data_IF_809362870563
#
_entry.id   IF_809362870563
#
_cell.length_a   1.000
_cell.length_b   1.000
_cell.length_c   1.000
_cell.angle_alpha   90.00
_cell.angle_beta   90.00
_cell.angle_gamma   90.00
#
_symmetry.space_group_name_H-M   'P 1'
#
loop_
_entity.id
_entity.type
_entity.pdbx_description
1 polymer ?
#
# COMPACT_ATOMS: atom_id res chain seq x y z
N UNK A 1 38.79 -41.89 1.21
CA UNK A 1 38.41 -42.33 2.11
C UNK A 1 37.37 -43.07 2.74
N UNK A 2 36.14 -43.76 2.69
CA UNK A 2 34.94 -43.73 2.85
C UNK A 2 34.78 -43.32 4.63
N UNK A 3 33.46 -42.59 4.94
CA UNK A 3 32.74 -42.84 6.24
C UNK A 3 31.46 -42.73 5.87
N UNK A 4 30.43 -43.40 7.20
CA UNK A 4 28.73 -43.24 6.74
C UNK A 4 28.17 -42.91 8.36
N UNK A 5 27.80 -41.57 8.22
CA UNK A 5 26.93 -41.87 8.98
C UNK A 5 25.15 -41.55 9.02
N UNK A 6 24.53 -42.21 8.59
CA UNK A 6 23.59 -42.62 9.74
C UNK A 6 22.54 -41.63 10.29
N UNK A 7 21.42 -41.61 9.34
CA UNK A 7 19.82 -41.50 9.44
C UNK A 7 19.56 -41.38 11.12
N UNK A 8 19.01 -40.76 11.58
CA UNK A 8 17.70 -40.32 12.70
C UNK A 8 16.42 -40.04 12.09
N UNK A 9 15.50 -40.64 12.47
CA UNK A 9 13.95 -40.46 12.33
C UNK A 9 13.42 -40.49 13.12
N UNK A 10 12.70 -39.67 13.34
CA UNK A 10 11.17 -39.20 14.40
C UNK A 10 9.89 -38.48 13.60
N UNK A 11 8.90 -40.11 13.38
CA UNK A 11 7.87 -39.71 13.66
C UNK A 11 6.85 -39.40 15.02
N UNK A 12 6.11 -38.72 15.24
CA UNK A 12 4.77 -38.39 15.69
C UNK A 12 3.81 -38.59 15.22
N UNK A 13 2.68 -39.50 15.64
CA UNK A 13 1.44 -39.55 14.97
C UNK A 13 0.66 -39.00 15.44
N UNK A 14 -0.83 -38.77 15.65
CA UNK A 14 -1.73 -38.04 15.85
C UNK A 14 -2.59 -38.36 17.31
N UNK A 15 -2.91 -37.29 17.75
CA UNK A 15 -4.45 -38.19 18.34
C UNK A 15 -5.54 -37.16 18.30
N UNK A 16 -6.72 -37.26 18.00
CA UNK A 16 -7.79 -36.79 17.52
C UNK A 16 -9.13 -36.61 18.31
N UNK A 17 -10.20 -36.41 18.25
CA UNK A 17 -11.87 -35.92 18.29
C UNK A 17 -11.42 -33.98 18.31
N UNK A 18 -12.58 -33.16 18.36
CA UNK A 18 -13.84 -33.61 17.62
C UNK A 18 -14.96 -33.26 18.29
N UNK A 19 -16.28 -32.87 17.89
CA UNK A 19 -17.53 -32.47 18.70
C UNK A 19 -17.64 -31.07 19.46
N UNK A 20 -18.71 -30.61 19.83
CA UNK A 20 -19.89 -30.39 18.48
C UNK A 20 -21.02 -29.28 19.32
N UNK A 21 -21.51 -28.48 18.22
CA UNK A 21 -22.94 -27.73 18.63
C UNK A 21 -23.85 -27.45 20.15
N UNK A 22 -24.16 -26.36 19.77
CA UNK A 22 -25.73 -25.63 20.24
C UNK A 22 -25.89 -24.15 20.31
N UNK A 23 -26.68 -24.11 19.17
CA UNK A 23 -27.69 -23.09 19.87
C UNK A 23 -28.97 -23.93 20.36
N UNK A 24 -29.73 -22.86 21.03
CA UNK A 24 -31.33 -22.42 20.33
C UNK A 24 -32.01 -21.56 19.96
N UNK A 25 -33.23 -21.03 19.33
CA UNK A 25 -33.82 -19.93 18.96
C UNK A 25 -35.22 -19.67 20.44
N UNK A 26 -35.70 -18.55 20.66
CA UNK A 26 -36.63 -18.10 19.50
C UNK A 26 -37.23 -16.98 20.52
N UNK A 27 -38.24 -16.09 19.88
CA UNK A 27 -39.64 -15.94 19.15
C UNK A 27 -40.04 -14.34 18.75
N UNK A 28 -40.90 -13.94 18.34
CA UNK A 28 -40.90 -12.51 17.51
C UNK A 28 -42.32 -12.02 17.83
N UNK A 29 -42.66 -11.08 17.08
CA UNK A 29 -43.88 -10.51 16.74
C UNK A 29 -45.03 -9.79 18.11
N UNK A 30 -45.80 -9.21 17.73
CA UNK A 30 -46.53 -8.15 16.62
C UNK A 30 -46.40 -6.80 16.24
N UNK A 31 -47.04 -6.69 15.26
CA UNK A 31 -47.47 -4.99 14.74
C UNK A 31 -49.44 -4.87 14.58
N UNK A 32 -49.56 -3.40 14.40
CA UNK A 32 -50.96 -2.88 13.89
C UNK A 32 -50.50 -1.36 13.72
N UNK A 33 -50.52 -1.09 12.43
CA UNK A 33 -52.01 -0.33 11.87
C UNK A 33 -52.78 0.70 12.29
N UNK A 34 -53.20 1.46 11.51
CA UNK A 34 -54.33 2.03 11.72
C UNK A 34 -54.33 2.99 10.44
N UNK A 35 -55.16 2.95 9.30
CA UNK A 35 -55.85 4.04 8.64
C UNK A 35 -57.63 4.04 8.82
N UNK A 36 -58.35 4.28 8.24
CA UNK A 36 -58.41 5.84 7.54
C UNK A 36 -59.84 6.64 7.66
N UNK A 37 -59.75 8.12 7.11
CA UNK A 37 -60.40 8.56 6.83
C UNK A 37 -60.57 9.25 5.80
N UNK A 38 -61.73 9.70 4.88
CA UNK A 38 -62.23 10.33 3.79
C UNK A 38 -63.42 11.12 2.99
N UNK A 39 -63.12 12.44 2.79
CA UNK A 39 -64.22 12.73 1.82
C UNK A 39 -63.92 14.04 0.83
N UNK A 40 -64.28 14.32 -0.27
CA UNK A 40 -64.88 15.29 -1.35
C UNK A 40 -64.69 16.16 -1.08
N UNK A 41 -65.13 17.66 -1.71
CA UNK A 41 -64.32 17.43 -3.00
C UNK A 41 -64.74 18.78 -4.42
N UNK A 42 -63.64 19.32 -5.35
CA UNK A 42 -63.60 20.33 -6.26
C UNK A 42 -64.25 21.25 -6.40
N UNK A 43 -64.16 21.98 -7.47
CA UNK A 43 -64.17 21.81 -8.60
C UNK A 43 -62.66 22.43 -9.55
N UNK A 44 -62.40 22.30 -11.15
CA UNK A 44 -61.24 22.52 -11.61
C UNK A 44 -60.89 24.03 -11.66
N UNK A 45 -59.82 24.01 -11.85
CA UNK A 45 -58.92 24.93 -13.20
C UNK A 45 -57.69 24.16 -13.47
N UNK A 46 -57.17 24.50 -15.03
CA UNK A 46 -55.77 24.53 -15.25
C UNK A 46 -55.60 24.63 -16.87
N UNK A 47 -54.79 25.16 -17.55
CA UNK A 47 -53.70 24.38 -17.02
C UNK A 47 -52.01 25.46 -16.83
N UNK A 48 -51.12 25.23 -15.70
CA UNK A 48 -49.94 25.17 -16.01
C UNK A 48 -48.96 23.79 -15.30
N UNK A 49 -48.32 23.14 -15.42
CA UNK A 49 -47.68 22.08 -14.66
C UNK A 49 -46.59 22.88 -14.44
N UNK A 50 -46.18 22.62 -12.87
CA UNK A 50 -45.01 23.23 -12.34
C UNK A 50 -43.96 21.80 -12.65
N UNK A 51 -42.75 22.27 -13.32
CA UNK A 51 -41.88 21.17 -13.53
C UNK A 51 -42.05 19.76 -11.82
N UNK A 52 -42.07 18.76 -12.30
CA UNK A 52 -41.99 17.58 -11.21
C UNK A 52 -40.69 17.96 -10.21
N UNK A 53 -40.81 17.74 -8.82
CA UNK A 53 -39.00 17.59 -8.56
C UNK A 53 -38.13 16.51 -8.78
N UNK A 54 -37.24 17.22 -9.65
CA UNK A 54 -36.32 16.38 -10.41
C UNK A 54 -35.90 15.30 -9.45
N UNK A 55 -36.11 14.29 -9.18
CA UNK A 55 -34.72 13.84 -8.07
C UNK A 55 -33.35 13.51 -8.42
N UNK A 56 -32.43 13.93 -7.27
CA UNK A 56 -31.09 14.52 -7.27
C UNK A 56 -30.62 13.63 -8.00
N UNK A 57 -30.04 13.91 -9.04
CA UNK A 57 -29.43 12.95 -10.87
C UNK A 57 -27.91 13.30 -9.64
N UNK A 58 -27.51 11.90 -9.92
CA UNK A 58 -26.11 11.36 -9.27
C UNK A 58 -25.05 11.76 -10.00
N UNK A 59 -24.92 13.69 -9.88
CA UNK A 59 -23.74 14.25 -10.26
C UNK A 59 -22.46 14.07 -8.97
N UNK A 60 -22.10 12.61 -10.10
CA UNK A 60 -20.79 11.85 -9.43
C UNK A 60 -19.51 12.68 -9.14
N UNK A 61 -19.52 13.42 -7.88
CA UNK A 61 -18.89 14.42 -8.07
C UNK A 61 -17.46 14.57 -9.00
N UNK A 62 -16.78 15.08 -10.20
CA UNK A 62 -15.78 14.15 -10.62
C UNK A 62 -14.51 15.07 -10.04
N UNK A 63 -14.12 14.25 -9.14
CA UNK A 63 -12.65 14.44 -8.39
C UNK A 63 -11.85 14.97 -9.53
N UNK A 64 -11.09 16.41 -8.99
CA UNK A 64 -9.81 17.42 -10.25
C UNK A 64 -8.88 16.41 -10.75
N UNK A 65 -8.72 16.28 -11.55
CA UNK A 65 -7.77 15.29 -12.40
C UNK A 65 -6.14 15.60 -12.11
N UNK A 66 -6.00 14.16 -11.69
CA UNK A 66 -4.55 13.87 -11.00
C UNK A 66 -3.37 14.54 -11.88
N UNK A 67 -3.12 15.57 -11.76
CA UNK A 67 -2.41 15.97 -12.43
C UNK A 67 -0.48 16.26 -11.81
N UNK A 68 -0.36 15.25 -11.17
CA UNK A 68 0.75 14.17 -11.02
C UNK A 68 0.68 13.12 -11.91
N UNK A 69 2.33 12.97 -12.42
CA UNK A 69 2.67 12.41 -13.37
C UNK A 69 3.92 11.49 -12.90
N UNK A 70 3.78 9.98 -12.19
CA UNK A 70 5.23 9.71 -11.66
C UNK A 70 6.65 10.39 -12.82
N UNK A 71 7.45 10.67 -12.15
CA UNK A 71 8.40 11.71 -13.05
C UNK A 71 9.42 11.29 -13.77
N UNK A 72 9.69 10.01 -13.48
CA UNK A 72 10.89 9.18 -13.56
C UNK A 72 10.40 8.17 -14.86
N UNK A 73 9.53 8.36 -15.74
CA UNK A 73 9.02 7.81 -16.60
C UNK A 73 8.48 6.34 -16.32
N UNK A 74 7.49 5.98 -17.04
CA UNK A 74 6.88 4.51 -16.93
C UNK A 74 8.55 3.95 -17.84
N UNK A 75 7.64 2.58 -17.94
CA UNK A 75 8.38 1.82 -19.09
C UNK A 75 7.94 1.76 -20.54
N UNK A 76 6.50 1.63 -20.06
CA UNK A 76 5.56 1.42 -20.76
C UNK A 76 5.03 2.89 -21.62
N UNK A 77 5.20 2.73 -22.91
CA UNK A 77 5.06 3.85 -23.97
C UNK A 77 3.26 4.39 -23.89
N UNK A 78 2.62 5.34 -23.54
CA UNK A 78 1.77 5.46 -23.71
C UNK A 78 0.78 5.30 -24.99
N UNK A 79 -1.14 5.02 -23.76
CA UNK A 79 -1.57 5.26 -22.67
C UNK A 79 -0.84 4.73 -21.64
N UNK A 80 -0.87 5.80 -20.47
CA UNK A 80 -0.29 4.64 -19.34
C UNK A 80 -1.09 4.80 -18.12
N UNK A 81 -1.65 3.52 -17.62
CA UNK A 81 -2.44 3.28 -17.03
C UNK A 81 -1.79 3.44 -15.22
N UNK A 82 -2.84 3.51 -14.82
CA UNK A 82 -2.53 3.93 -13.28
C UNK A 82 -3.44 3.74 -12.14
N UNK A 83 -3.30 3.82 -10.78
CA UNK A 83 -3.57 3.09 -9.77
C UNK A 83 -5.10 4.03 -9.60
N UNK A 84 -5.00 5.66 -9.65
CA UNK A 84 -6.34 6.07 -9.65
C UNK A 84 -7.49 5.60 -10.83
N UNK A 85 -6.61 5.59 -12.40
CA UNK A 85 -7.36 5.01 -13.33
C UNK A 85 -7.94 3.44 -12.79
N UNK A 86 -7.08 2.41 -13.06
CA UNK A 86 -7.81 1.13 -12.50
C UNK A 86 -8.26 1.16 -11.75
N UNK A 87 -8.09 1.29 -10.79
CA UNK A 87 -9.04 1.35 -9.14
C UNK A 87 -9.47 2.56 -8.74
N UNK A 88 -10.55 3.37 -10.33
CA UNK A 88 -11.07 4.53 -9.63
C UNK A 88 -12.02 4.13 -8.35
N UNK A 89 -12.77 3.32 -8.65
CA UNK A 89 -13.98 3.01 -7.52
C UNK A 89 -13.36 1.96 -6.76
N UNK A 90 -14.12 2.82 -5.71
CA UNK A 90 -13.82 2.19 -3.90
C UNK A 90 -14.87 0.93 -4.18
N UNK A 91 -15.36 0.29 -3.12
CA UNK A 91 -16.43 -0.74 -3.03
C UNK A 91 -18.04 0.16 -3.00
N UNK A 92 -18.90 -0.57 -3.36
CA UNK A 92 -20.50 0.01 -2.59
C UNK A 92 -20.88 0.48 -1.77
N UNK A 93 -21.56 1.91 -1.21
CA UNK A 93 -21.13 2.65 -0.25
C UNK A 93 -19.43 3.52 0.00
N UNK A 94 -18.75 3.19 -0.46
CA UNK A 94 -17.33 3.86 -0.07
C UNK A 94 -17.13 5.16 -0.60
N UNK A 95 -16.47 6.44 -0.15
CA UNK A 95 -16.64 7.22 -0.90
C UNK A 95 -14.72 7.24 -0.85
N UNK A 96 -14.03 7.79 -1.82
CA UNK A 96 -12.26 7.92 -1.86
C UNK A 96 -12.28 9.20 -1.16
N UNK A 97 -10.98 9.32 -0.20
CA UNK A 97 -11.16 10.34 0.71
C UNK A 97 -10.22 11.32 -0.44
N UNK A 98 -10.66 12.22 0.06
CA UNK A 98 -9.17 13.78 -0.73
C UNK A 98 -8.35 14.07 -0.17
N UNK A 99 -7.36 14.45 -1.53
CA UNK A 99 -5.75 14.47 -1.28
C UNK A 99 -5.30 15.76 -1.61
N UNK A 100 -4.54 16.31 -0.42
CA UNK A 100 -4.07 17.05 -1.23
C UNK A 100 -3.21 17.36 -2.20
N UNK A 101 -2.94 18.19 -3.58
CA UNK A 101 -2.61 18.81 -4.70
C UNK A 101 -1.08 18.75 -4.01
N UNK A 102 -0.20 17.81 -4.80
CA UNK A 102 1.26 17.82 -4.64
C UNK A 102 1.69 16.79 -3.07
N UNK A 103 0.86 16.05 -2.51
CA UNK A 103 0.89 15.01 -1.52
C UNK A 103 1.90 13.87 -1.91
N UNK A 104 2.07 13.21 -0.68
CA UNK A 104 2.21 11.51 -1.05
C UNK A 104 1.62 10.99 -1.63
N UNK A 105 0.29 11.21 -0.92
CA UNK A 105 -1.06 10.70 -1.63
C UNK A 105 -1.26 10.44 -3.03
N UNK A 106 -1.32 11.94 -3.40
CA UNK A 106 -1.54 12.17 -4.68
C UNK A 106 -0.51 10.89 -5.62
N UNK A 107 0.90 11.26 -5.02
CA UNK A 107 1.74 10.66 -6.00
C UNK A 107 1.30 8.92 -5.95
N UNK A 108 1.23 8.59 -4.98
CA UNK A 108 0.67 7.36 -5.11
C UNK A 108 -0.31 6.34 -5.66
N UNK A 109 -1.10 7.72 -6.09
CA UNK A 109 -2.38 7.39 -7.23
C UNK A 109 -2.02 7.41 -7.72
N UNK A 110 -0.74 8.33 -8.11
CA UNK A 110 -0.41 8.68 -9.97
C UNK A 110 0.29 7.72 -9.91
N UNK A 111 0.58 6.50 -9.23
CA UNK A 111 1.57 5.64 -9.47
C UNK A 111 1.22 4.73 -11.33
N UNK A 112 2.43 4.35 -12.27
CA UNK A 112 2.01 3.70 -13.19
C UNK A 112 1.88 2.05 -12.83
N UNK A 113 1.15 1.74 -13.78
CA UNK A 113 0.78 0.67 -13.95
C UNK A 113 1.68 -0.05 -14.91
N UNK A 114 1.54 -1.64 -14.96
CA UNK A 114 2.33 -2.33 -15.79
C UNK A 114 0.65 -2.95 -16.41
N UNK A 115 0.32 -3.26 -17.67
CA UNK A 115 -0.91 -3.98 -18.60
C UNK A 115 -1.54 -4.79 -17.55
N UNK A 116 -2.54 -4.90 -17.55
CA UNK A 116 -3.33 -5.77 -16.60
C UNK A 116 -3.01 -7.40 -17.40
N UNK A 117 -2.53 -8.39 -16.62
CA UNK A 117 -2.02 -9.78 -16.33
C UNK A 117 -0.08 -9.36 -16.54
N UNK A 118 0.35 -8.38 -16.94
CA UNK A 118 1.58 -8.36 -16.03
C UNK A 118 2.11 -9.18 -14.99
N UNK A 119 3.80 -10.05 -15.56
CA UNK A 119 3.88 -11.35 -14.52
C UNK A 119 4.55 -10.68 -13.50
N UNK A 120 4.44 -10.72 -11.86
CA UNK A 120 5.44 -10.47 -10.64
C UNK A 120 6.57 -10.91 -11.57
N UNK A 121 7.79 -10.46 -11.34
CA UNK A 121 9.23 -10.83 -11.43
C UNK A 121 10.10 -10.68 -10.24
N UNK A 122 11.02 -10.70 -10.35
CA UNK A 122 12.34 -10.93 -9.61
C UNK A 122 12.98 -9.59 -9.77
N UNK A 123 14.01 -9.69 -8.99
CA UNK A 123 15.14 -8.63 -9.64
C UNK A 123 16.38 -9.05 -10.47
N UNK A 124 15.99 -10.28 -11.14
CA UNK A 124 16.75 -11.13 -11.78
C UNK A 124 15.72 -11.23 -13.21
N UNK A 125 14.64 -10.73 -13.35
CA UNK A 125 13.54 -10.95 -14.62
C UNK A 125 12.77 -12.32 -14.41
N UNK A 126 13.07 -13.23 -13.60
CA UNK A 126 12.36 -14.63 -13.21
C UNK A 126 10.92 -14.08 -12.84
N UNK A 127 10.29 -15.03 -13.31
CA UNK A 127 8.82 -15.01 -13.00
C UNK A 127 8.23 -15.73 -11.54
N UNK A 128 7.44 -14.86 -10.93
CA UNK A 128 7.87 -15.88 -9.71
C UNK A 128 5.86 -16.51 -9.38
N UNK A 129 5.96 -17.41 -8.75
CA UNK A 129 4.51 -17.39 -8.30
C UNK A 129 4.40 -18.63 -9.41
N UNK A 130 2.99 -19.05 -10.27
CA UNK A 130 2.56 -19.66 -11.06
C UNK A 130 2.51 -18.72 -12.49
N UNK A 131 3.64 -18.96 -13.47
CA UNK A 131 3.52 -17.82 -14.05
C UNK A 131 3.90 -16.73 -14.20
N UNK A 132 3.68 -16.00 -13.20
CA UNK A 132 4.11 -14.73 -12.31
C UNK A 132 2.57 -14.31 -12.09
N UNK A 133 1.87 -15.16 -11.60
CA UNK A 133 0.10 -14.83 -11.28
C UNK A 133 0.63 -15.41 -9.16
N UNK A 134 -0.54 -14.82 -9.05
CA UNK A 134 -0.93 -14.94 -7.90
C UNK A 134 -2.46 -14.52 -7.53
N UNK A 135 -3.54 -15.30 -6.80
CA UNK A 135 -5.03 -14.70 -6.65
C UNK A 135 -4.87 -13.26 -5.23
N UNK A 136 -3.81 -13.24 -4.65
CA UNK A 136 -3.63 -12.30 -3.55
C UNK A 136 -3.26 -11.02 -4.45
N UNK A 137 -2.74 -10.86 -5.72
CA UNK A 137 -1.85 -10.10 -6.64
C UNK A 137 -2.90 -9.40 -7.60
N UNK A 138 -3.66 -7.93 -8.16
CA UNK A 138 -3.90 -7.75 -8.80
C UNK A 138 -3.52 -6.56 -9.90
N UNK A 139 -2.43 -6.20 -9.68
CA UNK A 139 -1.83 -5.29 -10.35
C UNK A 139 0.41 -5.26 -10.06
N UNK A 140 0.64 -4.68 -11.08
CA UNK A 140 1.88 -4.56 -10.77
C UNK A 140 2.15 -3.01 -11.34
N UNK A 141 3.22 -2.62 -10.38
CA UNK A 141 3.51 -1.22 -10.86
C UNK A 141 4.56 -0.89 -11.56
N UNK A 142 4.49 -0.27 -12.72
CA UNK A 142 5.75 0.26 -13.53
C UNK A 142 6.83 0.79 -13.34
N UNK A 143 7.42 0.49 -12.54
CA UNK A 143 8.59 1.26 -12.06
C UNK A 143 9.54 0.04 -11.64
N UNK A 144 11.24 0.46 -11.91
CA UNK A 144 12.14 -0.46 -11.98
C UNK A 144 11.97 -1.59 -10.79
N UNK A 145 13.07 -2.31 -10.70
CA UNK A 145 13.28 -2.89 -9.24
C UNK A 145 14.95 -2.65 -8.51
N UNK A 146 15.66 -2.21 -9.69
CA UNK A 146 17.16 -2.00 -10.00
C UNK A 146 17.22 -3.78 -10.11
N UNK A 147 18.92 -3.76 -10.62
CA UNK A 147 18.82 -5.15 -11.32
C UNK A 147 20.22 -5.79 -9.79
N UNK A 148 19.67 -6.03 -8.50
CA UNK A 148 20.21 -5.66 -7.03
C UNK A 148 19.32 -6.63 -6.05
N UNK A 149 19.54 -7.60 -5.37
CA UNK A 149 18.29 -7.75 -4.43
C UNK A 149 18.75 -6.50 -3.26
N UNK A 150 18.05 -5.83 -3.48
CA UNK A 150 18.02 -4.22 -2.90
C UNK A 150 16.43 -3.38 -2.90
N UNK A 151 15.81 -3.67 -3.58
CA UNK A 151 14.61 -3.05 -3.70
C UNK A 151 13.31 -3.81 -2.90
N UNK A 152 13.81 -4.22 -1.34
CA UNK A 152 12.62 -5.19 -0.90
C UNK A 152 11.83 -4.51 -0.20
N UNK A 153 10.99 -5.09 0.68
CA UNK A 153 9.66 -4.49 1.77
C UNK A 153 10.02 -3.46 1.83
N UNK A 154 10.72 -2.57 2.40
CA UNK A 154 10.29 -1.47 3.40
C UNK A 154 11.21 -0.52 2.09
N UNK A 155 12.42 -0.87 1.76
CA UNK A 155 12.81 -0.34 0.59
C UNK A 155 11.92 0.48 -0.77
N UNK A 156 10.81 -0.83 -0.99
CA UNK A 156 10.16 0.14 -2.18
C UNK A 156 9.39 1.13 -1.26
N UNK A 157 8.69 1.27 -0.18
CA UNK A 157 8.56 2.75 0.96
C UNK A 157 9.11 3.18 0.73
N UNK A 158 10.59 3.35 1.20
CA UNK A 158 11.89 4.70 1.58
C UNK A 158 12.16 4.74 -0.21
N UNK A 159 11.71 4.06 -1.08
CA UNK A 159 12.08 4.65 -2.84
C UNK A 159 11.26 5.78 -2.87
N UNK A 160 9.71 5.51 -2.99
CA UNK A 160 8.37 5.93 -3.49
C UNK A 160 8.30 7.17 -2.51
N UNK A 161 8.49 7.07 -1.14
CA UNK A 161 8.66 8.75 -0.52
C UNK A 161 9.93 9.38 -0.65
N UNK A 162 11.25 9.00 -0.98
CA UNK A 162 12.33 9.80 -1.95
C UNK A 162 11.72 9.63 -3.04
N UNK A 163 11.17 9.26 -4.45
CA UNK A 163 11.14 10.03 -5.41
C UNK A 163 9.89 11.12 -5.47
N UNK A 164 8.89 11.24 -4.63
CA UNK A 164 8.06 11.90 -4.69
C UNK A 164 8.62 13.24 -3.56
N UNK A 165 9.59 12.84 -3.09
CA UNK A 165 10.64 14.67 -2.40
C UNK A 165 11.34 15.23 -3.35
N UNK A 166 11.89 14.25 -4.44
CA UNK A 166 13.02 14.60 -5.00
C UNK A 166 12.10 15.41 -6.35
N UNK A 167 11.45 14.63 -6.68
CA UNK A 167 10.19 14.95 -7.60
C UNK A 167 9.84 16.78 -7.37
N UNK A 168 9.55 16.63 -6.33
CA UNK A 168 8.66 18.19 -5.97
C UNK A 168 10.37 19.08 -6.07
N UNK A 169 11.54 18.60 -6.22
CA UNK A 169 12.89 19.28 -6.63
C UNK A 169 13.18 19.16 -5.00
N UNK A 170 13.19 19.04 -3.63
CA UNK A 170 13.67 18.67 -2.77
C UNK A 170 14.40 17.90 -3.02
N UNK A 171 15.52 18.33 -1.88
CA UNK A 171 17.16 17.98 -1.97
C UNK A 171 17.66 17.57 -0.57
N UNK A 172 17.55 18.07 0.84
CA UNK A 172 17.34 17.76 1.79
C UNK A 172 16.62 16.43 2.53
N UNK A 173 16.96 15.62 1.52
CA UNK A 173 16.35 13.67 1.54
C UNK A 173 17.49 12.91 2.45
N UNK A 174 16.95 12.69 3.72
CA UNK A 174 17.87 11.76 4.51
C UNK A 174 17.34 10.80 4.86
N UNK A 175 17.62 9.26 4.79
CA UNK A 175 17.33 8.76 5.84
C UNK A 175 18.55 7.68 6.69
N UNK A 176 17.93 7.15 7.55
CA UNK A 176 19.11 6.64 8.90
C UNK A 176 19.42 5.14 8.25
N UNK A 177 20.51 4.04 8.39
CA UNK A 177 20.65 2.94 8.50
C UNK A 177 19.80 2.48 10.12
N UNK A 178 20.44 1.10 9.85
CA UNK A 178 19.84 0.14 11.40
C UNK A 178 20.58 0.74 12.29
N UNK A 179 21.96 0.95 12.15
CA UNK A 179 22.79 1.60 13.01
C UNK A 179 22.23 3.13 13.66
N UNK A 180 21.37 3.83 12.77
CA UNK A 180 20.91 5.13 13.03
C UNK A 180 21.42 6.18 12.67
N UNK A 181 22.46 5.90 11.97
CA UNK A 181 23.72 6.62 11.04
C UNK A 181 22.87 7.47 9.79
N UNK A 182 22.90 8.85 9.76
CA UNK A 182 22.08 9.31 8.71
C UNK A 182 23.09 9.27 7.09
N UNK A 183 22.06 8.80 6.21
CA UNK A 183 22.54 8.54 5.10
C UNK A 183 21.46 9.62 4.23
N UNK A 184 22.30 11.14 4.00
CA UNK A 184 22.09 12.05 3.29
C UNK A 184 22.29 11.95 1.77
N UNK A 185 21.36 12.47 0.57
CA UNK A 185 21.58 12.65 -0.14
C UNK A 185 22.32 14.08 -0.85
N UNK A 186 22.04 15.28 -0.27
CA UNK A 186 23.08 16.36 -0.20
C UNK A 186 25.01 15.41 0.03
N UNK A 187 24.96 15.30 0.97
CA UNK A 187 26.25 14.83 1.28
C UNK A 187 26.35 13.42 0.42
N UNK A 188 25.84 12.69 -0.47
CA UNK A 188 25.84 11.70 -1.24
C UNK A 188 26.37 12.68 -2.68
N UNK A 189 25.81 13.65 -3.14
CA UNK A 189 25.96 14.20 -4.25
C UNK A 189 27.32 15.06 -4.21
N UNK A 190 27.93 15.46 -3.10
CA UNK A 190 29.03 16.02 -2.26
C UNK A 190 30.39 15.33 -2.75
N UNK A 191 29.91 14.27 -2.93
CA UNK A 191 30.59 12.59 -2.97
C UNK A 191 31.08 12.11 -1.34
N UNK A 192 30.19 12.14 -0.60
CA UNK A 192 30.48 11.43 0.83
C UNK A 192 29.76 9.84 0.84
N UNK A 193 30.54 8.73 1.10
CA UNK A 193 29.82 7.45 0.94
C UNK A 193 29.82 6.55 2.54
N UNK A 194 29.32 5.66 2.48
CA UNK A 194 28.85 4.75 3.70
C UNK A 194 30.00 3.60 3.94
N UNK A 195 30.96 3.50 4.66
CA UNK A 195 31.29 2.09 4.94
C UNK A 195 31.47 1.58 6.32
N UNK A 196 31.74 1.15 6.71
CA UNK A 196 31.68 -0.48 7.26
C UNK A 196 32.26 0.27 8.26
N UNK A 197 32.23 0.00 10.15
CA UNK A 197 33.04 0.62 10.99
C UNK A 197 32.71 -0.26 12.15
N UNK A 198 33.38 -1.71 11.95
CA UNK A 198 33.69 -2.45 12.86
C UNK A 198 32.05 -3.45 12.19
N UNK A 199 30.89 -3.14 13.74
CA UNK A 199 29.86 -3.71 13.43
C UNK A 199 28.64 -2.48 12.90
N UNK A 200 28.87 -0.94 12.70
CA UNK A 200 28.30 -0.09 12.57
C UNK A 200 28.81 0.49 11.14
N UNK A 201 28.53 1.54 10.17
CA UNK A 201 28.79 2.50 9.19
C UNK A 201 29.16 3.66 9.85
N UNK A 202 30.50 4.61 9.27
CA UNK A 202 31.16 5.77 8.99
C UNK A 202 30.81 6.57 7.59
N UNK A 203 30.29 7.77 7.36
CA UNK A 203 30.23 8.28 6.40
C UNK A 203 31.89 9.34 6.11
N UNK A 204 32.20 9.20 5.05
CA UNK A 204 33.61 9.78 4.67
C UNK A 204 32.96 10.39 3.26
N UNK A 205 33.94 11.72 2.51
CA UNK A 205 34.04 11.91 1.78
C UNK A 205 34.86 11.45 0.76
N UNK A 206 34.66 10.34 -0.23
CA UNK A 206 35.32 9.39 -1.23
C UNK A 206 34.89 8.91 -2.68
N UNK A 207 34.00 9.92 -2.70
CA UNK A 207 34.11 10.08 -4.37
C UNK A 207 34.16 11.65 -4.69
N UNK A 208 34.39 12.03 -5.82
CA UNK A 208 34.26 13.65 -6.51
C UNK A 208 33.06 14.04 -6.49
N UNK A 209 32.47 15.08 -5.75
CA UNK A 209 31.22 15.41 -6.52
C UNK A 209 30.61 15.10 -7.86
N UNK A 210 29.14 15.02 -7.78
CA UNK A 210 28.62 14.90 -8.99
C UNK A 210 27.52 15.84 -9.24
N UNK A 211 26.67 15.38 -10.68
CA UNK A 211 25.92 16.02 -11.13
C UNK A 211 24.48 15.95 -10.63
N UNK A 212 23.94 17.07 -9.52
CA UNK A 212 22.35 16.34 -9.30
C UNK A 212 21.33 16.00 -10.72
N UNK A 213 21.33 14.55 -10.76
CA UNK A 213 20.38 13.73 -11.31
C UNK A 213 19.76 12.42 -11.20
N UNK A 214 18.39 12.00 -11.86
CA UNK A 214 18.16 11.22 -11.34
C UNK A 214 19.02 9.53 -11.34
N UNK A 215 20.11 9.59 -12.44
CA UNK A 215 20.74 8.35 -12.28
C UNK A 215 21.54 8.39 -11.16
N UNK A 216 21.77 9.76 -10.39
CA UNK A 216 22.76 9.97 -9.29
C UNK A 216 21.82 9.54 -7.66
N UNK A 217 20.65 9.86 -8.58
CA UNK A 217 19.84 9.89 -6.84
C UNK A 217 18.72 8.23 -6.81
N UNK A 218 19.12 7.43 -7.61
CA UNK A 218 18.59 6.27 -7.85
C UNK A 218 20.19 5.38 -7.55
N UNK A 219 21.42 5.43 -7.45
CA UNK A 219 22.52 4.71 -6.94
C UNK A 219 22.69 5.82 -5.23
N UNK A 220 22.24 6.66 -5.15
CA UNK A 220 21.84 6.86 -3.34
C UNK A 220 21.11 6.27 -3.11
N UNK A 221 19.61 5.76 -3.56
CA UNK A 221 19.28 4.94 -3.23
C UNK A 221 19.45 3.33 -2.63
N UNK A 222 20.24 2.88 -4.15
CA UNK A 222 20.88 1.48 -3.50
C UNK A 222 22.09 1.29 -2.51
N UNK A 223 22.96 2.54 -2.35
CA UNK A 223 23.33 2.72 -1.14
C UNK A 223 22.63 2.95 0.10
N UNK A 224 21.07 3.60 0.20
CA UNK A 224 20.29 3.47 1.45
C UNK A 224 19.76 2.10 1.82
N UNK A 225 19.63 1.51 0.60
CA UNK A 225 19.06 0.06 1.15
C UNK A 225 19.99 -1.15 1.74
N UNK A 226 21.15 -0.55 1.17
CA UNK A 226 22.41 -1.69 1.84
C UNK A 226 22.58 -0.95 2.97
N UNK A 227 21.79 -0.07 3.59
CA UNK A 227 21.62 0.03 4.91
C UNK A 227 20.99 0.28 6.11
N UNK A 228 19.73 1.07 5.56
CA UNK A 228 18.57 0.53 6.01
C UNK A 228 17.66 -0.45 6.10
N UNK A 229 16.18 -0.94 6.12
CA UNK A 229 15.08 -1.60 6.56
C UNK A 229 14.39 -1.53 7.20
N UNK A 230 13.46 -2.61 7.18
CA UNK A 230 11.97 -2.76 7.81
C UNK A 230 12.36 -2.39 9.74
N UNK A 231 13.40 -2.70 10.26
CA UNK A 231 13.91 -2.05 11.46
C UNK A 231 14.44 -0.48 11.42
N UNK A 232 14.99 0.41 10.69
CA UNK A 232 15.07 1.76 10.45
C UNK A 232 14.00 2.15 10.04
N UNK A 233 13.31 1.61 9.27
CA UNK A 233 11.65 2.15 9.02
C UNK A 233 10.93 2.12 9.79
N UNK A 234 10.52 1.23 11.23
CA UNK A 234 9.80 1.00 12.24
C UNK A 234 10.25 2.23 13.18
N UNK A 235 11.35 2.41 13.49
CA UNK A 235 12.02 3.22 14.37
C UNK A 235 11.86 4.83 14.10
N UNK A 236 11.83 4.78 12.36
CA UNK A 236 12.29 6.20 12.35
C UNK A 236 10.52 7.13 11.60
N UNK A 237 9.81 6.18 11.39
CA UNK A 237 8.88 5.90 10.79
C UNK A 237 7.73 6.68 12.34
N UNK A 238 7.12 7.73 12.30
CA UNK A 238 5.92 8.45 13.10
C UNK A 238 4.74 7.43 13.62
N UNK A 239 4.70 6.87 14.55
CA UNK A 239 2.92 6.32 14.79
C UNK A 239 1.64 7.29 14.39
N UNK A 240 0.50 6.73 13.75
CA UNK A 240 -0.22 7.47 13.62
C UNK A 240 -0.85 7.23 14.70
N UNK A 241 -1.75 8.12 15.33
CA UNK A 241 -2.17 7.97 16.52
C UNK A 241 -3.84 7.10 16.68
N UNK A 242 -4.67 7.30 15.78
CA UNK A 242 -5.95 6.50 15.57
C UNK A 242 -5.69 5.83 14.36
N UNK A 243 -6.38 4.52 13.91
CA UNK A 243 -7.08 3.82 12.82
C UNK A 243 -7.92 4.98 11.74
N UNK A 244 -8.74 6.06 12.87
CA UNK A 244 -9.31 7.08 11.65
C UNK A 244 -8.60 8.32 10.70
N UNK A 245 -7.24 8.20 11.35
CA UNK A 245 -6.40 9.27 10.97
C UNK A 245 -5.54 8.63 9.65
N UNK A 246 -5.99 7.70 9.22
CA UNK A 246 -5.18 6.74 8.50
C UNK A 246 -5.31 7.24 7.02
N UNK A 247 -4.47 7.46 6.21
CA UNK A 247 -3.99 8.21 5.13
C UNK A 247 -3.06 7.37 3.75
N UNK A 248 -3.46 7.11 2.77
CA UNK A 248 -2.48 6.71 1.69
C UNK A 248 -1.09 7.80 1.78
N UNK A 249 0.22 6.68 2.00
CA UNK A 249 1.36 7.12 2.07
C UNK A 249 1.44 6.70 3.63
N UNK A 250 0.48 6.40 4.46
CA UNK A 250 0.69 5.17 5.91
C UNK A 250 1.25 3.95 5.34
N UNK A 251 2.11 3.14 6.22
CA UNK A 251 2.49 1.80 6.06
C UNK A 251 2.19 0.93 7.63
N UNK A 252 1.93 0.05 7.44
CA UNK A 252 2.26 -1.36 8.48
C UNK A 252 3.44 -1.71 8.37
N UNK A 253 4.46 -1.95 9.27
CA UNK A 253 5.68 -2.67 9.45
C UNK A 253 5.86 -3.17 10.92
N UNK A 254 6.31 -4.33 10.56
CA UNK A 254 6.79 -5.49 11.80
C UNK A 254 7.74 -5.87 11.29
N UNK A 255 9.00 -5.07 11.99
CA UNK A 255 10.44 -5.55 12.32
C UNK A 255 10.12 -7.06 12.94
N UNK A 256 11.62 -7.90 12.71
CA UNK A 256 11.53 -9.26 13.23
C UNK A 256 13.00 -9.83 13.06
N UNK A 257 13.82 -11.15 13.93
CA UNK A 257 14.92 -11.50 13.34
C UNK A 257 14.11 -12.70 12.93
N UNK A 258 14.78 -13.54 12.13
CA UNK A 258 15.65 -12.92 11.04
C UNK A 258 15.29 -11.84 9.62
N UNK A 259 13.31 -11.98 10.01
CA UNK A 259 13.14 -10.84 8.91
C UNK A 259 11.87 -9.92 9.65
N UNK A 260 11.61 -8.73 8.58
CA UNK A 260 10.11 -8.40 9.18
C UNK A 260 10.00 -7.59 7.88
N UNK A 261 8.28 -7.74 8.29
CA UNK A 261 7.70 -6.87 6.56
C UNK A 261 6.99 -5.86 6.42
N UNK A 262 6.80 -4.83 5.33
CA UNK A 262 6.26 -3.54 5.44
C UNK A 262 4.97 -3.97 4.48
N UNK A 263 4.42 -3.09 4.59
CA UNK A 263 3.19 -2.75 3.49
C UNK A 263 2.42 -1.50 3.47
N UNK A 264 2.32 -0.88 2.42
CA UNK A 264 2.04 0.64 1.94
C UNK A 264 0.75 0.84 1.43
N UNK A 265 -0.21 1.92 2.52
CA UNK A 265 -1.44 2.06 1.81
C UNK A 265 -1.27 2.95 0.96
N UNK A 266 -2.02 2.52 -0.55
CA UNK A 266 -1.87 3.12 -1.86
C UNK A 266 -2.75 4.44 -1.97
N UNK A 267 -4.10 3.72 -1.44
CA UNK A 267 -5.53 4.66 -1.35
C UNK A 267 -6.22 4.22 -0.16
N UNK A 268 -7.59 5.22 0.11
CA UNK A 268 -8.24 5.50 1.21
C UNK A 268 -9.71 5.50 0.66
N UNK A 269 -10.53 4.71 0.87
CA UNK A 269 -12.39 5.23 0.67
C UNK A 269 -12.60 4.94 2.14
N UNK A 270 -13.95 5.36 2.59
CA UNK A 270 -14.57 5.75 3.97
C UNK A 270 -15.81 5.50 3.23
N UNK A 271 -16.80 4.77 4.62
CA UNK A 271 -18.38 4.47 4.34
C UNK A 271 -19.07 5.45 5.75
N UNK A 272 -20.11 5.89 5.86
CA UNK A 272 -20.81 6.43 6.56
C UNK A 272 -20.86 5.69 7.89
N UNK A 273 -20.73 4.56 8.05
CA UNK A 273 -20.03 3.78 8.78
C UNK A 273 -18.96 3.56 9.33
N UNK A 274 -18.09 4.36 9.17
CA UNK A 274 -16.55 4.64 9.62
C UNK A 274 -15.42 3.69 9.52
N UNK A 275 -16.22 2.26 8.48
CA UNK A 275 -15.74 1.29 7.35
C UNK A 275 -14.33 2.03 6.74
N UNK A 276 -13.50 1.39 6.43
CA UNK A 276 -11.89 2.23 6.26
C UNK A 276 -11.64 1.06 4.88
N UNK A 277 -11.56 1.54 3.46
CA UNK A 277 -11.50 0.61 2.23
C UNK A 277 -9.64 1.07 2.05
N UNK A 278 -9.02 0.31 1.55
CA UNK A 278 -7.46 0.49 1.26
C UNK A 278 -7.48 -0.36 0.33
N UNK A 279 -6.55 0.44 -0.98
CA UNK A 279 -5.47 -0.13 -1.61
C UNK A 279 -4.23 -0.65 -1.15
N UNK A 280 -3.67 -1.27 -0.76
CA UNK A 280 -2.25 -1.81 -0.17
C UNK A 280 -1.28 -2.50 -1.41
N UNK A 281 -0.18 -2.00 -1.09
CA UNK A 281 1.15 -2.44 -1.90
C UNK A 281 2.20 -2.73 -1.35
N UNK A 282 2.98 -3.86 -1.84
CA UNK A 282 4.02 -4.29 -1.10
C UNK A 282 5.03 -3.97 -2.17
N UNK A 283 6.99 -4.17 -1.37
CA UNK A 283 7.72 -5.37 -2.54
C UNK A 283 7.70 -6.14 -1.40
N UNK A 284 8.79 -7.51 -2.36
CA UNK A 284 9.00 -8.62 -0.89
C UNK A 284 10.16 -9.13 -0.64
N UNK A 285 10.57 -9.97 0.12
CA UNK A 285 12.03 -10.74 0.06
C UNK A 285 12.15 -12.12 -0.84
N UNK A 286 12.98 -12.25 -1.49
CA UNK A 286 13.63 -11.48 -2.02
C UNK A 286 13.43 -10.61 -2.89
N UNK A 287 13.97 -9.48 -3.28
CA UNK A 287 13.51 -8.07 -4.14
C UNK A 287 13.10 -8.57 -5.18
N UNK A 288 11.48 -8.00 -5.39
CA UNK A 288 10.64 -8.14 -6.71
C UNK A 288 9.94 -7.03 -7.33
N UNK A 289 9.19 -7.15 -8.17
CA UNK A 289 8.00 -6.36 -8.72
C UNK A 289 7.19 -5.91 -7.43
N UNK A 290 6.94 -4.05 -7.69
CA UNK A 290 6.09 -3.78 -6.94
C UNK A 290 4.96 -3.98 -6.87
N UNK A 291 3.98 -4.80 -6.19
CA UNK A 291 2.86 -5.19 -6.62
C UNK A 291 1.52 -4.65 -5.83
N UNK A 292 0.51 -4.12 -6.64
CA UNK A 292 -0.74 -4.34 -5.45
C UNK A 292 -1.55 -5.00 -4.87
N UNK A 293 -1.95 -5.30 -4.14
CA UNK A 293 -2.29 -6.73 -3.19
C UNK A 293 -3.78 -6.80 -3.16
N UNK A 294 -4.36 -7.98 -3.25
CA UNK A 294 -6.21 -8.51 -3.61
C UNK A 294 -6.06 -9.62 -2.24
N UNK A 295 -7.47 -8.85 -1.34
CA UNK A 295 -8.11 -10.16 -0.91
C UNK A 295 -9.81 -10.66 -1.32
N UNK A 296 -9.50 -11.82 -1.59
CA UNK A 296 -10.56 -12.76 -2.20
C UNK A 296 -10.61 -12.29 -3.91
N UNK A 297 -9.85 -11.54 -4.09
CA UNK A 297 -10.13 -11.26 -5.53
C UNK A 297 -10.53 -9.68 -5.54
N UNK A 298 -10.73 -8.90 -4.54
CA UNK A 298 -11.00 -7.68 -4.08
C UNK A 298 -9.15 -6.52 -4.40
N UNK A 299 -9.18 -5.86 -4.89
CA UNK A 299 -8.02 -4.91 -4.55
C UNK A 299 -8.09 -4.11 -3.64
N UNK A 300 -9.31 -3.88 -3.09
CA UNK A 300 -10.07 -2.85 -1.39
C UNK A 300 -9.78 -3.71 -0.48
N UNK A 301 -9.36 -3.58 0.36
CA UNK A 301 -9.33 -4.54 2.12
C UNK A 301 -9.55 -3.38 2.56
N UNK A 302 -10.97 -3.55 3.16
CA UNK A 302 -12.51 -3.26 3.83
C UNK A 302 -12.19 -3.53 5.54
N UNK A 303 -11.98 -2.82 6.17
CA UNK A 303 -11.10 -2.47 7.48
C UNK A 303 -12.60 -1.99 8.38
N UNK A 304 -13.00 -3.07 9.26
CA UNK A 304 -13.84 -2.97 9.99
C UNK A 304 -13.65 -2.43 11.13
N UNK A 305 -14.54 -0.75 12.03
CA UNK A 305 -14.31 -0.08 13.29
C UNK A 305 -13.79 -0.70 14.38
N UNK A 306 -12.65 -0.62 14.78
CA UNK A 306 -11.97 -1.57 16.01
C UNK A 306 -11.85 -2.47 15.73
N UNK A 307 -11.16 -3.17 14.35
CA UNK A 307 -10.30 -4.20 13.43
C UNK A 307 -8.73 -4.08 14.13
N UNK A 308 -9.01 -4.95 15.03
CA UNK A 308 -7.21 -5.02 16.06
C UNK A 308 -5.96 -5.30 14.94
N UNK A 309 -6.59 -5.81 13.75
CA UNK A 309 -5.65 -5.69 12.93
C UNK A 309 -5.67 -5.91 11.19
N UNK A 310 -5.07 -5.98 10.24
CA UNK A 310 -4.88 -5.77 9.11
C UNK A 310 -4.95 -7.05 8.18
N UNK A 311 -5.55 -8.15 7.87
CA UNK A 311 -4.48 -8.92 6.98
C UNK A 311 -4.05 -8.87 5.69
N UNK A 312 -3.06 -9.78 4.95
CA UNK A 312 -2.59 -9.64 4.16
C UNK A 312 -2.46 -10.80 3.25
N UNK A 313 -2.35 -10.85 1.92
CA UNK A 313 -2.41 -12.90 1.35
C UNK A 313 -0.71 -13.30 1.68
N UNK A 314 0.34 -12.35 1.92
CA UNK A 314 1.72 -12.86 1.73
C UNK A 314 2.21 -12.57 3.92
N UNK A 315 2.00 -12.08 4.42
CA UNK A 315 2.83 -12.09 5.87
C UNK A 315 1.14 -12.37 7.13
N UNK A 316 1.92 -12.91 8.06
CA UNK A 316 0.95 -12.63 9.76
C UNK A 316 0.24 -11.06 9.08
N UNK A 317 -0.89 -11.05 10.45
CA UNK A 317 -1.82 -9.78 10.17
C UNK A 317 -0.89 -8.72 10.66
N UNK A 318 -1.02 -7.51 10.18
CA UNK A 318 -0.38 -6.59 10.66
C UNK A 318 -1.14 -5.92 12.00
N UNK A 319 -0.80 -5.73 13.41
CA UNK A 319 -2.08 -5.24 14.79
C UNK A 319 -1.63 -3.28 13.83
N UNK A 320 -3.06 -3.12 14.57
CA UNK A 320 -3.42 -1.59 14.49
C UNK A 320 -2.32 -0.62 14.70
N UNK A 321 -1.71 -1.24 16.10
CA UNK A 321 -0.11 -0.73 16.69
C UNK A 321 0.96 -0.24 15.50
N UNK A 322 0.95 -1.05 14.51
CA UNK A 322 1.91 -1.48 13.89
C UNK A 322 1.64 -0.36 12.37
N UNK A 323 0.94 0.46 12.38
CA UNK A 323 1.03 1.57 11.41
C UNK A 323 1.87 2.64 11.88
N UNK A 324 2.16 3.20 10.81
CA UNK A 324 3.50 4.61 10.75
C UNK A 324 3.29 5.38 9.79
N UNK A 325 3.75 6.83 9.51
CA UNK A 325 3.51 7.45 8.84
C UNK A 325 5.31 8.12 8.62
N UNK A 326 5.80 8.91 7.89
CA UNK A 326 6.97 9.35 7.57
C UNK A 326 6.88 11.05 7.56
#
# INVERSE_FOLDING_TARGET
MRFRALLLIALLTACSRSEARNEPAKAPAPAASNAPASTTSQPANAPATPPAPTAPSDVAASLPPVTAVYPWGPRASAPVDRLDGRFRSPPAGFTRVDVARGSFAEFLRSLPLQAEGAPVVDYRGNKLYDGGRHPGIVAVADIDIGAKDLQQCADAIIRLHAEWRYGRGERDITYRAVSGQPLSYRGYVAGDRAFLAGKDIAIRRAAPAKKDDHALFRGWLDDVFSWAGTASLERDGKKVASPSEMTAGDFFVLSGVPFGHAVLILDVAKDERGRTALLIGQSYMPAQSFQVLANGGSPWFIIEPGAAVVETPFWRPFPMSSLRRL
#
